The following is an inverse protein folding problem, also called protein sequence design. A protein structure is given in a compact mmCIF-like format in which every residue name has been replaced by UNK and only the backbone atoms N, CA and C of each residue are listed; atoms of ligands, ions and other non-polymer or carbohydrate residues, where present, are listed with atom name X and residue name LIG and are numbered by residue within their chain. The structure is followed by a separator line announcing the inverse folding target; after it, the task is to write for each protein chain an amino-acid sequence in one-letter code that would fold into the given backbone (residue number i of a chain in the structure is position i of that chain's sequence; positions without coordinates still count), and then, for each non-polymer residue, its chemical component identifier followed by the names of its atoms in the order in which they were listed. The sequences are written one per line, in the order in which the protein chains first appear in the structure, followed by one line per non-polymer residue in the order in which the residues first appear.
data_IF_596042042394
#
_entry.id   IF_596042042394
#
_cell.length_a   1.000
_cell.length_b   1.000
_cell.length_c   1.000
_cell.angle_alpha   90.00
_cell.angle_beta   90.00
_cell.angle_gamma   90.00
#
_symmetry.space_group_name_H-M   'P 1'
#
loop_
_entity.id
_entity.type
_entity.pdbx_description
1 polymer ?
#
# COMPACT_ATOMS: atom_id res chain seq x y z
N UNK A 1 23.18 -10.23 5.61
CA UNK A 1 23.10 -8.44 5.05
C UNK A 1 22.66 -9.31 3.90
N UNK A 2 21.69 -8.59 3.17
CA UNK A 2 21.48 -9.11 2.29
C UNK A 2 22.10 -9.18 0.65
N UNK A 3 22.17 -10.08 -0.15
CA UNK A 3 22.92 -9.74 -0.57
C UNK A 3 21.92 -8.77 -2.05
N UNK A 4 23.09 -7.98 -2.76
CA UNK A 4 22.75 -6.74 -3.60
C UNK A 4 22.39 -7.18 -4.98
N UNK A 5 21.94 -8.15 -5.25
CA UNK A 5 20.97 -8.77 -6.31
C UNK A 5 20.32 -8.41 -6.91
N UNK A 6 19.54 -7.82 -8.13
CA UNK A 6 18.39 -8.08 -8.41
C UNK A 6 16.67 -8.92 -8.23
N UNK A 7 17.88 -10.24 -8.22
CA UNK A 7 16.30 -11.15 -7.79
C UNK A 7 16.15 -10.87 -5.96
N UNK A 8 17.58 -10.73 -5.07
CA UNK A 8 16.69 -10.31 -3.56
C UNK A 8 16.32 -8.96 -3.50
N UNK A 9 16.38 -7.93 -4.35
CA UNK A 9 15.76 -6.85 -4.66
C UNK A 9 13.97 -7.09 -4.96
N UNK A 10 14.19 -7.72 -5.77
CA UNK A 10 12.66 -8.10 -6.19
C UNK A 10 12.07 -9.10 -5.31
N UNK A 11 12.72 -9.99 -4.66
CA UNK A 11 12.07 -10.81 -3.58
C UNK A 11 11.53 -10.13 -2.36
N UNK A 12 12.50 -9.14 -1.83
CA UNK A 12 12.06 -8.00 -1.13
C UNK A 12 10.84 -6.99 -0.96
N UNK A 13 10.65 -7.13 -2.68
CA UNK A 13 9.51 -6.05 -2.89
C UNK A 13 8.46 -6.62 -3.04
N UNK A 14 8.39 -7.64 -3.59
CA UNK A 14 7.30 -8.87 -3.31
C UNK A 14 6.39 -9.41 -1.82
N UNK A 15 7.62 -9.19 -1.10
CA UNK A 15 7.30 -9.86 0.49
C UNK A 15 6.63 -8.26 1.08
N UNK A 16 7.14 -7.36 0.56
CA UNK A 16 6.67 -6.16 0.98
C UNK A 16 5.29 -5.59 0.23
N UNK A 17 5.11 -5.81 -0.80
CA UNK A 17 3.83 -5.42 -1.35
C UNK A 17 2.47 -6.61 -0.81
N UNK A 18 3.16 -7.75 -0.56
CA UNK A 18 2.25 -8.78 0.02
C UNK A 18 1.78 -8.59 1.43
N UNK A 19 2.76 -8.12 2.32
CA UNK A 19 2.22 -7.43 3.88
C UNK A 19 1.49 -6.28 3.47
N UNK A 20 1.83 -5.03 2.59
CA UNK A 20 1.18 -3.64 2.56
C UNK A 20 -0.03 -4.27 1.57
N UNK A 21 -0.60 -4.71 0.51
CA UNK A 21 -1.51 -4.40 -0.57
C UNK A 21 -2.15 -5.71 -0.26
N UNK A 22 -1.11 -7.22 -0.68
CA UNK A 22 -2.48 -7.95 -1.07
C UNK A 22 -3.27 -8.56 0.48
N UNK A 23 -2.34 -8.36 1.80
CA UNK A 23 -2.89 -8.56 2.83
C UNK A 23 -3.89 -7.96 3.34
N UNK A 24 -4.58 -6.73 2.42
CA UNK A 24 -5.65 -5.82 2.60
C UNK A 24 -6.94 -6.94 2.08
N UNK A 25 -8.16 -7.22 2.58
CA UNK A 25 -9.25 -7.69 3.21
C UNK A 25 -10.20 -6.81 2.50
N UNK A 26 -11.01 -7.03 1.27
CA UNK A 26 -12.19 -6.49 0.63
C UNK A 26 -13.18 -6.08 1.49
N UNK A 27 -13.04 -7.23 1.92
CA UNK A 27 -14.63 -7.54 2.87
C UNK A 27 -14.34 -6.28 3.69
N UNK A 28 -13.66 -5.87 4.51
CA UNK A 28 -13.01 -4.47 4.93
C UNK A 28 -14.29 -2.87 4.99
N UNK A 29 -14.32 -2.78 3.36
CA UNK A 29 -14.95 -1.80 2.59
C UNK A 29 -16.12 -2.24 2.59
N UNK A 30 -16.66 -3.55 2.86
CA UNK A 30 -18.54 -3.62 3.20
C UNK A 30 -19.33 -3.10 1.65
N UNK A 31 -19.90 -2.20 2.19
CA UNK A 31 -21.01 -1.09 1.32
C UNK A 31 -20.69 -0.09 1.41
N UNK A 32 -19.46 0.23 1.99
CA UNK A 32 -18.61 1.70 1.89
C UNK A 32 -18.15 1.81 0.76
N UNK A 33 -18.43 1.62 -0.21
CA UNK A 33 -17.11 1.47 -1.68
C UNK A 33 -17.96 0.41 -2.37
N UNK A 34 -17.61 0.61 -3.94
CA UNK A 34 -18.10 -0.34 -4.81
C UNK A 34 -17.01 -0.73 -4.58
N UNK A 35 -17.08 -2.58 -4.66
CA UNK A 35 -16.18 -3.22 -5.03
C UNK A 35 -15.78 -3.58 -6.66
N UNK A 36 -17.08 -3.38 -7.73
CA UNK A 36 -16.97 -3.46 -8.84
C UNK A 36 -16.87 -2.53 -9.33
N UNK A 37 -16.60 -2.48 -10.59
CA UNK A 37 -16.79 -1.27 -11.61
C UNK A 37 -17.42 -2.06 -12.90
N UNK A 38 -18.58 -0.93 -13.48
CA UNK A 38 -19.08 -1.73 -14.99
C UNK A 38 -18.42 -0.62 -15.79
N UNK A 39 -17.91 -1.32 -16.88
CA UNK A 39 -17.16 -0.29 -18.46
C UNK A 39 -18.07 -1.37 -19.20
N UNK A 40 -18.54 0.03 -19.95
CA UNK A 40 -19.33 -0.22 -21.52
C UNK A 40 -18.54 -0.62 -22.09
N UNK A 41 -18.60 -1.59 -23.13
CA UNK A 41 -17.24 -2.03 -24.42
C UNK A 41 -17.84 -1.05 -25.52
N UNK A 42 -16.98 -1.02 -26.61
CA UNK A 42 -17.60 -0.71 -27.37
C UNK A 42 -18.09 -1.73 -28.58
N UNK A 43 -18.56 -2.74 -28.38
CA UNK A 43 -19.59 -3.82 -29.17
C UNK A 43 -21.03 -3.48 -28.09
N UNK A 44 -21.34 -2.71 -26.42
CA UNK A 44 -22.35 -2.29 -26.23
C UNK A 44 -22.73 -3.67 -24.97
N UNK A 45 -21.49 -4.30 -24.56
CA UNK A 45 -21.31 -5.38 -23.32
C UNK A 45 -20.61 -4.63 -22.21
N UNK A 46 -21.21 -5.21 -20.82
CA UNK A 46 -20.86 -4.41 -19.83
C UNK A 46 -20.24 -5.47 -19.23
N UNK A 47 -18.86 -4.96 -19.14
CA UNK A 47 -17.92 -5.87 -18.22
C UNK A 47 -17.80 -5.56 -17.13
N UNK A 48 -18.26 -6.49 -16.22
CA UNK A 48 -18.29 -5.94 -14.39
C UNK A 48 -16.52 -6.33 -14.28
N UNK A 49 -16.14 -5.76 -13.74
CA UNK A 49 -14.78 -5.46 -13.06
C UNK A 49 -14.48 -5.56 -11.61
N UNK A 50 -13.64 -6.58 -11.23
CA UNK A 50 -13.25 -6.19 -9.76
C UNK A 50 -12.40 -5.13 -9.40
N UNK A 51 -12.30 -4.06 -8.81
CA UNK A 51 -11.53 -3.27 -7.90
C UNK A 51 -10.45 -3.69 -7.06
N UNK A 52 -9.37 -2.62 -7.45
CA UNK A 52 -8.05 -3.67 -6.67
C UNK A 52 -8.05 -2.77 -5.44
N UNK A 53 -7.23 -3.65 -4.39
CA UNK A 53 -6.90 -3.32 -3.49
C UNK A 53 -6.96 -2.07 -2.80
N UNK A 54 -5.90 -1.29 -3.45
CA UNK A 54 -5.68 -0.35 -3.28
C UNK A 54 -6.17 0.97 -3.67
N UNK A 55 -7.11 0.50 -4.68
CA UNK A 55 -7.92 1.67 -5.55
C UNK A 55 -9.72 1.54 -4.09
N UNK A 56 -9.50 0.55 -3.56
CA UNK A 56 -10.85 0.36 -2.85
C UNK A 56 -10.61 1.27 -1.45
N UNK A 57 -8.61 1.01 -0.96
CA UNK A 57 -8.48 2.15 0.18
C UNK A 57 -8.38 3.80 -0.08
N UNK A 58 -8.06 3.71 -1.27
CA UNK A 58 -8.03 5.02 -1.72
C UNK A 58 -9.18 5.80 -1.51
N UNK A 59 -10.30 5.08 -2.33
CA UNK A 59 -11.64 5.44 -1.89
C UNK A 59 -12.34 5.90 -0.36
N UNK A 60 -11.92 4.72 -0.19
CA UNK A 60 -12.51 4.45 1.67
C UNK A 60 -12.15 5.47 2.61
N UNK A 61 -10.67 5.80 2.16
CA UNK A 61 -9.78 7.02 2.94
C UNK A 61 -10.68 8.37 2.36
N UNK A 62 -10.74 9.10 1.33
CA UNK A 62 -11.73 9.85 0.76
C UNK A 62 -12.70 10.09 1.34
N UNK A 63 -13.57 9.00 1.82
CA UNK A 63 -15.01 8.56 2.33
C UNK A 63 -14.95 9.27 3.67
N UNK A 64 -14.04 8.68 4.50
CA UNK A 64 -14.36 8.68 5.97
C UNK A 64 -13.31 9.92 6.33
N UNK A 65 -11.83 10.79 5.38
CA UNK A 65 -11.09 10.94 6.21
C UNK A 65 -10.33 12.84 5.41
N UNK A 66 -11.06 13.78 5.85
CA UNK A 66 -10.90 15.07 5.16
C UNK A 66 -9.77 16.36 5.63
N UNK A 67 -8.78 15.69 5.33
CA UNK A 67 -7.73 16.50 6.29
C UNK A 67 -7.53 17.99 5.18
N UNK A 68 -7.45 18.95 6.12
CA UNK A 68 -6.81 20.07 5.55
C UNK A 68 -5.77 20.39 4.23
N UNK A 69 -4.62 19.63 4.66
CA UNK A 69 -3.66 18.78 3.87
C UNK A 69 -4.10 17.39 3.16
N UNK A 70 -3.95 17.31 1.92
CA UNK A 70 -4.34 16.17 1.22
C UNK A 70 -2.85 15.21 1.38
N UNK A 71 -2.21 16.37 0.59
CA UNK A 71 -0.81 15.09 0.55
C UNK A 71 -0.31 14.03 0.96
N UNK A 72 -0.08 14.01 2.78
CA UNK A 72 0.15 12.88 2.88
C UNK A 72 -0.91 11.77 2.54
N UNK A 73 -1.96 11.59 2.19
CA UNK A 73 -2.38 10.69 1.66
C UNK A 73 -2.56 10.07 0.25
N UNK A 74 -1.95 11.26 -0.35
CA UNK A 74 -1.60 11.22 -1.95
C UNK A 74 -0.42 10.38 -2.14
N UNK A 75 0.89 10.98 -0.90
CA UNK A 75 1.73 9.82 -0.86
C UNK A 75 2.09 8.73 -0.32
N UNK A 76 1.13 8.69 0.85
CA UNK A 76 0.65 7.12 1.15
C UNK A 76 0.19 6.22 -0.16
N UNK A 77 -1.10 6.76 -1.03
CA UNK A 77 -1.57 6.20 -1.83
C UNK A 77 -0.33 5.80 -3.23
N UNK A 78 0.45 6.73 -3.39
CA UNK A 78 1.35 6.28 -4.02
C UNK A 78 2.33 5.27 -4.03
N UNK A 79 2.73 5.48 -2.45
CA UNK A 79 3.59 4.58 -2.14
C UNK A 79 3.23 2.90 -2.42
N UNK A 80 2.13 2.87 -2.11
CA UNK A 80 1.45 1.40 -2.54
C UNK A 80 1.87 1.50 -3.73
N UNK A 81 1.14 2.59 -4.94
CA UNK A 81 1.32 1.94 -6.25
C UNK A 81 2.55 1.54 -6.57
N UNK A 82 3.30 2.71 -5.92
CA UNK A 82 5.32 2.44 -6.54
C UNK A 82 5.56 0.80 -6.07
N UNK A 83 5.47 0.52 -5.03
CA UNK A 83 5.51 -0.76 -4.35
C UNK A 83 4.99 -1.67 -5.73
N UNK A 84 3.67 -2.26 -5.85
CA UNK A 84 2.89 -3.02 -6.65
C UNK A 84 3.72 -3.04 -8.29
N UNK A 85 3.72 -1.94 -8.45
CA UNK A 85 4.25 -1.66 -10.05
C UNK A 85 5.50 -1.85 -9.89
N UNK A 86 6.88 -1.78 -8.86
CA UNK A 86 8.11 -2.87 -8.95
C UNK A 86 8.12 -4.41 -8.74
N UNK A 87 6.86 -4.72 -8.01
CA UNK A 87 6.49 -6.12 -7.91
C UNK A 87 6.57 -6.86 -9.66
N UNK A 88 5.70 -6.04 -9.97
CA UNK A 88 5.23 -6.56 -11.50
C UNK A 88 6.38 -6.51 -12.33
N UNK A 89 6.92 -5.91 -12.19
CA UNK A 89 8.55 -5.82 -13.39
C UNK A 89 9.38 -7.36 -13.45
N UNK A 90 9.59 -7.85 -12.71
CA UNK A 90 9.86 -9.45 -12.94
C UNK A 90 9.06 -10.62 -13.53
N UNK A 91 7.20 -9.75 -13.70
CA UNK A 91 6.41 -10.45 -14.10
C UNK A 91 6.61 -10.72 -15.95
N UNK A 92 7.02 -8.73 -16.16
CA UNK A 92 6.69 -8.27 -17.62
C UNK A 92 8.21 -8.31 -18.32
N UNK A 93 9.18 -8.63 -17.33
CA UNK A 93 10.91 -8.82 -18.40
C UNK A 93 11.64 -10.02 -18.02
N UNK A 94 12.31 -10.35 -18.89
CA UNK A 94 13.06 -11.58 -17.92
C UNK A 94 14.38 -10.60 -17.28
N UNK A 95 14.54 -10.71 -15.73
CA UNK A 95 15.77 -9.68 -15.31
C UNK A 95 17.16 -10.88 -14.88
N UNK A 96 17.94 -10.29 -15.65
CA UNK A 96 19.61 -10.76 -15.43
C UNK A 96 20.19 -10.74 -13.88
N UNK A 97 20.08 -11.61 -12.88
CA UNK A 97 20.53 -11.13 -11.75
C UNK A 97 21.81 -10.28 -11.07
N UNK A 98 22.40 -9.55 -11.87
CA UNK A 98 23.15 -8.41 -11.70
C UNK A 98 23.17 -8.19 -10.38
N UNK A 99 24.51 -7.91 -9.96
CA UNK A 99 24.77 -7.42 -8.78
C UNK A 99 25.15 -5.64 -9.15
N UNK A 100 24.00 -5.34 -7.83
CA UNK A 100 24.05 -3.63 -7.76
C UNK A 100 24.06 -3.03 -6.58
N UNK A 101 24.95 -2.42 -5.69
CA UNK A 101 25.07 -1.40 -4.45
C UNK A 101 23.86 -0.93 -4.38
N UNK A 102 23.59 0.11 -5.53
CA UNK A 102 22.28 0.83 -5.66
C UNK A 102 20.98 0.04 -4.94
N UNK A 103 21.14 -1.39 -5.29
CA UNK A 103 19.79 -2.12 -4.56
C UNK A 103 19.30 -2.04 -2.98
N UNK A 104 20.03 -1.85 -2.44
CA UNK A 104 20.80 -1.51 -0.76
C UNK A 104 19.90 -0.42 -0.48
N UNK A 105 20.73 0.68 -1.44
CA UNK A 105 19.82 1.76 -1.29
C UNK A 105 18.53 2.22 -1.78
N UNK A 106 17.93 1.33 -2.79
CA UNK A 106 16.68 1.43 -2.91
C UNK A 106 15.57 0.68 -2.06
N UNK A 107 16.25 -0.46 -1.44
CA UNK A 107 15.35 -1.17 -0.54
C UNK A 107 15.49 -0.22 1.10
N UNK A 108 16.37 0.41 1.29
CA UNK A 108 16.36 0.91 2.68
C UNK A 108 15.71 2.55 2.29
N UNK A 109 14.94 2.76 1.11
CA UNK A 109 14.58 3.98 0.86
C UNK A 109 12.60 3.34 0.47
N UNK A 110 12.64 2.31 -0.03
CA UNK A 110 11.43 1.44 0.24
C UNK A 110 10.77 1.55 1.38
N UNK A 111 11.62 0.90 2.44
CA UNK A 111 11.17 0.29 3.59
C UNK A 111 11.10 1.57 4.15
N UNK A 112 11.37 2.61 4.30
CA UNK A 112 11.34 3.65 5.28
C UNK A 112 9.88 4.61 4.47
N UNK A 113 9.56 4.74 3.00
CA UNK A 113 8.20 4.84 2.63
C UNK A 113 7.25 4.31 2.98
N UNK A 114 7.37 3.09 3.12
CA UNK A 114 6.42 1.72 3.34
C UNK A 114 5.93 1.85 4.41
N UNK A 115 6.71 2.11 5.32
CA UNK A 115 6.56 2.11 6.87
C UNK A 115 5.97 3.83 7.06
N UNK A 116 6.25 5.03 6.45
CA UNK A 116 5.23 6.45 6.96
C UNK A 116 4.43 5.73 6.04
N UNK A 117 4.36 4.67 4.82
CA UNK A 117 2.48 4.74 4.34
C UNK A 117 1.53 4.12 5.41
N UNK A 118 2.21 3.08 5.93
CA UNK A 118 1.76 1.83 6.78
C UNK A 118 1.15 2.44 8.08
N UNK A 119 2.33 3.28 8.53
CA UNK A 119 1.88 4.62 10.22
C UNK A 119 0.68 5.40 9.66
N UNK A 120 0.94 6.03 7.92
CA UNK A 120 -0.70 6.99 8.24
C UNK A 120 -1.89 6.53 8.37
N UNK A 121 -2.10 5.24 7.24
CA UNK A 121 -3.26 4.50 7.66
C UNK A 121 -3.39 4.27 9.24
N UNK A 122 -2.35 3.40 9.74
CA UNK A 122 -2.69 3.69 11.43
C UNK A 122 -3.03 5.17 11.75
N UNK A 123 -2.75 5.86 11.62
CA UNK A 123 -3.31 6.90 12.55
C UNK A 123 -4.52 7.60 11.83
N UNK A 124 -4.97 7.19 10.64
CA UNK A 124 -6.21 7.30 10.04
C UNK A 124 -7.28 6.66 10.56
N UNK A 125 -7.29 5.19 11.07
CA UNK A 125 -8.01 4.66 12.08
C UNK A 125 -8.35 4.50 13.27
N UNK A 126 -7.23 4.92 14.04
CA UNK A 126 -6.67 6.01 15.15
C UNK A 126 -7.66 6.90 15.56
N UNK A 127 -7.61 8.04 14.46
CA UNK A 127 -8.17 8.83 14.89
C UNK A 127 -9.76 8.58 14.18
N UNK A 128 -10.32 7.78 13.57
CA UNK A 128 -11.41 7.39 12.94
C UNK A 128 -12.85 7.26 14.11
N UNK A 129 -14.19 8.55 14.02
CA UNK A 129 -15.04 8.61 14.81
C UNK A 129 -15.59 7.35 15.87
N UNK A 130 -15.58 6.34 15.14
CA UNK A 130 -16.16 5.23 15.95
C UNK A 130 -14.65 4.43 17.44
N UNK A 131 -13.73 4.97 16.80
CA UNK A 131 -12.33 4.81 17.89
C UNK A 131 -12.07 5.36 18.97
N UNK A 132 -13.32 6.71 19.25
CA UNK A 132 -13.29 7.90 20.33
C UNK A 132 -13.00 7.01 21.53
N UNK A 133 -14.09 6.00 21.85
CA UNK A 133 -14.14 4.90 22.84
C UNK A 133 -13.29 4.08 23.44
N UNK A 134 -12.06 3.87 22.34
CA UNK A 134 -10.77 3.11 23.00
C UNK A 134 -9.82 3.50 23.52
N UNK A 135 -9.22 3.26 24.58
CA UNK A 135 -7.76 3.32 24.71
C UNK A 135 -6.93 2.80 23.69
N UNK A 136 -6.27 3.85 22.95
CA UNK A 136 -5.21 3.52 22.00
C UNK A 136 -3.75 3.96 22.93
N UNK A 137 -3.05 3.16 22.68
CA UNK A 137 -1.69 3.16 23.00
C UNK A 137 -0.49 4.19 22.51
N UNK A 138 -0.35 4.97 23.44
CA UNK A 138 0.70 6.53 22.93
C UNK A 138 1.76 6.20 22.09
N UNK A 139 2.13 4.97 22.22
CA UNK A 139 3.31 4.47 20.79
C UNK A 139 2.99 4.49 19.81
N UNK A 140 1.64 4.44 18.97
CA UNK A 140 0.60 3.91 18.11
C UNK A 140 0.98 5.47 17.62
N UNK A 141 0.79 6.48 17.94
CA UNK A 141 0.76 7.91 17.69
C UNK A 141 2.68 8.24 17.27
N UNK A 142 2.93 8.04 18.75
CA UNK A 142 4.60 8.25 18.35
C UNK A 142 5.40 7.79 17.24
N UNK A 143 5.37 6.25 16.60
CA UNK A 143 5.80 5.66 15.78
C UNK A 143 7.12 5.50 16.38
N UNK A 144 7.53 4.91 17.62
CA UNK A 144 8.46 4.36 18.52
C UNK A 144 8.07 2.87 18.16
N UNK A 145 9.46 2.06 17.71
CA UNK A 145 9.83 0.98 17.43
C UNK A 145 10.46 0.54 18.48
N UNK A 146 9.99 -1.01 19.36
CA UNK A 146 10.78 -1.46 19.91
C UNK A 146 11.40 -2.06 19.67
N UNK A 147 12.71 -2.23 19.78
CA UNK A 147 13.77 -3.05 18.97
C UNK A 147 13.81 -3.71 20.61
N UNK A 148 13.79 -5.38 20.66
CA UNK A 148 13.80 -6.09 21.41
C UNK A 148 15.42 -6.52 21.41
#
# INVERSE_FOLDING_TARGET
MIRPTAKEFYDFVLLLDQIMSDNINKRFFGDDVPLEEENERKDGKVEVRQRGTIALLQDWINLMFHPVDPAPMEGMITTFRKIRGLRQKPAHSTIDNDFDQQYFKDQRSLIVEAYKAVRLIRLVFTNHPNCRGHKIEDILYDGRIRSF
#
